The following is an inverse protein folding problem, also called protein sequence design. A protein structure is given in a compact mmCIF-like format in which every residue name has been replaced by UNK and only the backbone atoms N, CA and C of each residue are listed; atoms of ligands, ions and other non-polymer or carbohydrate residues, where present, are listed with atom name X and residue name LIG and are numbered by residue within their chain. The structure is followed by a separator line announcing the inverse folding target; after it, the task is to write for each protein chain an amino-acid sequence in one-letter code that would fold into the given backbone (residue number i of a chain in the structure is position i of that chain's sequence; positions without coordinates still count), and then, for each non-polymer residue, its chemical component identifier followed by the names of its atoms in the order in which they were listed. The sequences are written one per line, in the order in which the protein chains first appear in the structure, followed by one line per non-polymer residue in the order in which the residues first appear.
data_IF_652560384702
#
_entry.id   IF_652560384702
#
_cell.length_a   1.000
_cell.length_b   1.000
_cell.length_c   1.000
_cell.angle_alpha   90.00
_cell.angle_beta   90.00
_cell.angle_gamma   90.00
#
_symmetry.space_group_name_H-M   'P 1'
#
loop_
_entity.id
_entity.type
_entity.pdbx_description
1 polymer ?
#
# COMPACT_ATOMS: atom_id res chain seq x y z
N UNK A 1 6.78 6.40 -8.03
CA UNK A 1 5.75 5.44 -7.59
C UNK A 1 5.86 4.28 -7.57
N UNK A 2 5.58 2.89 -7.16
CA UNK A 2 5.97 1.44 -7.35
C UNK A 2 5.61 1.01 -8.37
N UNK A 3 6.43 1.12 -9.30
CA UNK A 3 6.30 -0.08 -10.66
C UNK A 3 4.66 -1.31 -10.63
N UNK A 4 3.69 -0.58 -11.88
CA UNK A 4 2.59 -1.84 -11.77
C UNK A 4 3.37 -2.52 -12.60
N UNK A 5 3.43 -4.22 -11.94
CA UNK A 5 3.62 -5.19 -12.49
C UNK A 5 3.04 -5.86 -13.55
N UNK A 6 3.07 -6.24 -14.74
CA UNK A 6 2.03 -6.72 -15.89
C UNK A 6 1.88 -8.48 -15.18
N UNK A 7 0.86 -9.16 -15.16
CA UNK A 7 0.54 -10.35 -14.86
C UNK A 7 -0.24 -11.03 -16.17
N UNK A 8 0.22 -12.01 -16.36
CA UNK A 8 -0.47 -12.64 -17.73
C UNK A 8 -1.42 -13.06 -17.19
N UNK A 9 -3.01 -13.06 -17.79
CA UNK A 9 -4.18 -13.68 -17.35
C UNK A 9 -4.53 -14.84 -18.60
N UNK A 10 -4.22 -15.81 -18.82
CA UNK A 10 -5.00 -16.64 -19.96
C UNK A 10 -3.98 -16.53 -21.27
N UNK A 11 -4.52 -16.94 -22.48
CA UNK A 11 -3.45 -16.90 -23.42
C UNK A 11 -3.19 -15.85 -24.48
N UNK A 12 -3.91 -14.72 -24.25
CA UNK A 12 -3.62 -13.14 -24.92
C UNK A 12 -4.44 -12.21 -23.73
N UNK A 13 -4.35 -12.14 -22.55
CA UNK A 13 -4.74 -11.15 -21.94
C UNK A 13 -3.68 -10.92 -20.77
N UNK A 14 -3.21 -9.68 -20.60
CA UNK A 14 -2.22 -9.35 -19.68
C UNK A 14 -2.84 -8.35 -18.51
N UNK A 15 -2.78 -8.05 -17.24
CA UNK A 15 -3.37 -7.69 -16.36
C UNK A 15 -2.80 -6.61 -15.34
N UNK A 16 -2.84 -5.27 -15.41
CA UNK A 16 -1.66 -4.90 -14.78
C UNK A 16 -1.79 -4.18 -13.91
N UNK A 17 -1.50 -5.35 -12.53
CA UNK A 17 -1.91 -5.43 -11.08
C UNK A 17 -0.73 -3.91 -10.10
N UNK A 18 -1.53 -3.60 -9.18
CA UNK A 18 -0.95 -2.71 -8.34
C UNK A 18 0.09 -3.06 -7.81
N UNK A 19 1.43 -2.64 -6.92
CA UNK A 19 2.20 -3.40 -6.42
C UNK A 19 1.49 -3.36 -4.98
N UNK A 20 1.36 -4.43 -3.88
CA UNK A 20 0.92 -4.09 -2.52
C UNK A 20 1.31 -2.89 -1.38
N UNK A 21 3.10 -2.30 -2.53
CA UNK A 21 3.25 -1.18 -1.70
C UNK A 21 2.05 0.01 -2.26
N UNK A 22 2.13 -0.04 -3.52
CA UNK A 22 1.03 1.25 -4.04
C UNK A 22 -0.17 1.11 -3.14
N UNK A 23 -1.15 -0.60 -3.08
CA UNK A 23 -2.43 -0.22 -2.29
C UNK A 23 -2.51 0.06 -0.90
N UNK A 24 -1.44 0.03 -0.46
CA UNK A 24 -1.01 0.07 1.02
C UNK A 24 -1.00 2.02 1.05
N UNK A 25 -0.31 2.83 0.32
CA UNK A 25 -0.14 4.03 0.03
C UNK A 25 -0.94 4.71 0.13
N UNK A 26 -2.17 4.02 -1.15
CA UNK A 26 -3.44 4.93 -1.39
C UNK A 26 -4.49 4.59 -0.11
N UNK A 27 -4.17 3.63 0.53
CA UNK A 27 -5.34 3.65 1.64
C UNK A 27 -4.83 4.65 3.11
N UNK A 28 -3.54 4.45 3.00
CA UNK A 28 -3.17 5.62 3.90
C UNK A 28 -3.46 6.79 3.58
N UNK A 29 -3.31 7.03 2.41
CA UNK A 29 -3.55 8.47 2.27
C UNK A 29 -5.58 8.84 2.02
N UNK A 30 -5.77 7.75 1.73
CA UNK A 30 -7.64 7.76 1.62
C UNK A 30 -7.97 7.55 3.06
N UNK A 31 -7.12 7.18 4.19
CA UNK A 31 -7.53 6.99 5.92
C UNK A 31 -7.23 8.63 6.39
N UNK A 32 -6.09 8.98 5.94
CA UNK A 32 -5.85 10.71 6.29
C UNK A 32 -7.13 11.33 5.84
N UNK A 33 -7.31 11.38 4.96
CA UNK A 33 -8.50 12.27 4.15
C UNK A 33 -9.90 11.86 4.88
N UNK A 34 -10.15 10.50 4.99
CA UNK A 34 -11.50 10.20 5.65
C UNK A 34 -11.96 9.29 6.58
N UNK A 35 -10.77 9.68 7.71
CA UNK A 35 -10.82 9.55 9.12
C UNK A 35 -11.33 8.25 9.47
N UNK A 36 -11.34 7.01 8.95
CA UNK A 36 -12.49 5.92 9.18
C UNK A 36 -11.67 4.79 9.97
N UNK A 37 -11.46 4.72 11.26
CA UNK A 37 -11.27 3.92 11.66
C UNK A 37 -11.18 1.99 11.91
N UNK A 38 -11.64 1.92 10.45
CA UNK A 38 -11.80 0.34 10.61
C UNK A 38 -10.75 0.33 9.33
N UNK A 39 -10.15 1.30 8.57
CA UNK A 39 -8.97 0.90 7.49
C UNK A 39 -7.16 0.44 8.41
N UNK A 40 -7.03 0.64 9.41
CA UNK A 40 -5.63 0.47 9.95
C UNK A 40 -5.48 -0.98 10.08
N UNK A 41 -6.08 -1.94 10.71
CA UNK A 41 -6.03 -3.39 10.50
C UNK A 41 -6.24 -4.22 8.96
N UNK A 42 -6.73 -3.56 8.43
CA UNK A 42 -7.25 -3.86 7.14
C UNK A 42 -5.58 -3.15 6.13
N UNK A 43 -5.29 -2.33 6.35
CA UNK A 43 -3.57 -2.04 6.17
C UNK A 43 -3.02 -2.80 6.11
N UNK A 44 -2.51 -3.03 7.89
CA UNK A 44 -2.13 -4.06 8.54
C UNK A 44 -1.85 -5.72 8.05
N UNK A 45 -3.19 -6.30 7.95
CA UNK A 45 -3.23 -7.31 7.49
C UNK A 45 -3.26 -7.70 6.05
N UNK A 46 -2.94 -6.49 5.27
CA UNK A 46 -2.38 -6.29 3.68
C UNK A 46 -0.49 -6.55 3.49
N UNK A 47 -0.54 -5.85 4.79
CA UNK A 47 1.24 -5.51 4.88
C UNK A 47 1.85 -6.85 5.28
N UNK A 48 0.95 -7.77 6.41
CA UNK A 48 1.44 -9.15 6.56
C UNK A 48 1.36 -9.88 5.92
N UNK A 49 0.33 -10.11 5.22
CA UNK A 49 0.13 -11.27 3.49
C UNK A 49 1.07 -11.65 2.78
N UNK A 50 1.24 -10.03 2.46
CA UNK A 50 1.38 -9.76 1.08
C UNK A 50 3.11 -9.59 1.27
N UNK A 51 3.64 -9.38 2.33
CA UNK A 51 5.07 -8.69 1.82
C UNK A 51 5.19 -7.35 1.54
N UNK A 52 5.32 -6.28 2.45
CA UNK A 52 5.73 -4.95 1.70
C UNK A 52 7.03 -4.58 1.92
N UNK A 53 7.67 -4.02 0.71
CA UNK A 53 9.21 -3.89 1.14
C UNK A 53 9.46 -2.52 1.32
N UNK A 54 9.97 -2.74 2.60
CA UNK A 54 9.79 -1.15 3.59
C UNK A 54 10.83 -0.22 2.94
N UNK A 55 11.79 -0.84 1.92
CA UNK A 55 12.93 0.48 1.37
C UNK A 55 12.64 0.76 0.14
N UNK A 56 11.09 0.07 -0.59
CA UNK A 56 10.16 1.14 -1.42
C UNK A 56 9.59 1.92 -1.07
N UNK A 57 9.04 1.44 0.24
CA UNK A 57 7.27 2.19 0.35
C UNK A 57 7.86 3.22 0.81
N UNK A 58 8.81 3.34 1.97
CA UNK A 58 9.37 4.41 2.93
C UNK A 58 9.47 5.93 2.76
N UNK A 59 9.88 5.95 1.35
CA UNK A 59 10.22 6.63 1.14
C UNK A 59 9.27 7.79 0.25
N UNK A 60 8.43 6.76 -0.17
CA UNK A 60 7.24 7.70 -0.55
C UNK A 60 5.84 7.66 0.81
N UNK A 61 5.89 7.03 1.91
CA UNK A 61 5.48 7.56 3.50
C UNK A 61 5.82 8.69 3.83
N UNK A 62 7.53 8.65 3.95
CA UNK A 62 7.80 10.51 3.71
C UNK A 62 7.29 11.66 3.16
N UNK A 63 7.64 11.04 1.93
CA UNK A 63 6.95 12.38 0.97
C UNK A 63 5.97 12.72 1.06
N UNK A 64 4.72 11.84 1.47
CA UNK A 64 3.49 12.19 1.98
C UNK A 64 3.08 12.85 2.97
N UNK A 65 4.10 12.34 3.93
CA UNK A 65 3.77 12.93 5.40
C UNK A 65 2.97 12.16 6.58
N UNK A 66 3.13 10.91 5.64
CA UNK A 66 2.15 9.34 6.26
C UNK A 66 3.08 8.87 7.30
N UNK A 67 4.11 9.10 7.74
CA UNK A 67 5.43 8.59 8.89
C UNK A 67 4.24 8.29 10.22
N UNK A 68 3.43 9.08 10.99
CA UNK A 68 3.05 8.96 12.12
C UNK A 68 1.85 8.01 12.09
N UNK A 69 1.14 7.74 10.85
CA UNK A 69 0.20 7.00 10.28
C UNK A 69 0.91 5.63 10.07
N UNK A 70 1.84 5.68 9.89
CA UNK A 70 2.63 4.37 9.39
C UNK A 70 2.86 3.49 10.59
N UNK A 71 3.65 5.18 11.66
CA UNK A 71 4.25 4.01 12.91
C UNK A 71 2.84 3.44 13.86
N UNK A 72 1.49 3.95 13.65
CA UNK A 72 0.17 3.27 14.47
C UNK A 72 0.15 2.49 13.89
N UNK A 73 0.07 2.04 12.83
CA UNK A 73 -0.06 1.18 11.87
C UNK A 73 0.90 -0.44 11.97
N UNK A 74 2.11 -0.06 12.31
CA UNK A 74 2.85 -1.12 12.49
C UNK A 74 2.59 -1.29 13.97
N UNK A 75 3.20 -0.28 15.08
CA UNK A 75 2.94 -0.23 16.22
C UNK A 75 1.49 -0.69 16.92
#
# INVERSE_FOLDING_TARGET
MPLRRRLPWGENLSVAVAPPEYVVLRKMDFYREGGSSKHPADIRAIIEVTGVDEALILPWIKTRGLIDDWKKIRY
#
